data_IF_838114034488
#
_entry.id   IF_838114034488
#
_cell.length_a   1.000
_cell.length_b   1.000
_cell.length_c   1.000
_cell.angle_alpha   90.00
_cell.angle_beta   90.00
_cell.angle_gamma   90.00
#
_symmetry.space_group_name_H-M   'P 1'
#
loop_
_entity.id
_entity.type
_entity.pdbx_description
1 polymer ?
#
# COMPACT_ATOMS: atom_id res chain seq x y z
N UNK A 1 5.75 15.47 54.30
CA UNK A 1 5.44 14.76 52.49
C UNK A 1 4.75 15.00 51.79
N UNK A 2 4.44 16.12 51.15
CA UNK A 2 3.48 16.74 50.23
C UNK A 2 3.39 15.92 49.46
N UNK A 3 2.18 14.88 49.43
CA UNK A 3 1.95 14.89 47.99
C UNK A 3 1.89 15.46 46.35
N UNK A 4 2.55 15.67 45.70
CA UNK A 4 2.30 16.83 44.86
C UNK A 4 1.23 16.13 43.79
N UNK A 5 0.41 16.40 43.61
CA UNK A 5 -1.58 15.91 42.86
C UNK A 5 -1.38 17.05 42.24
N UNK A 6 0.14 17.17 40.85
CA UNK A 6 -0.44 17.87 39.94
C UNK A 6 -1.17 17.52 39.02
N UNK A 7 -2.61 17.91 38.95
CA UNK A 7 -3.54 17.13 37.69
C UNK A 7 -3.00 17.66 36.78
N UNK A 8 -2.43 16.56 35.60
CA UNK A 8 -2.27 17.46 34.73
C UNK A 8 -3.59 17.49 33.60
N UNK A 9 -3.11 18.80 33.81
CA UNK A 9 -3.76 20.01 32.72
C UNK A 9 -3.39 20.12 31.57
N UNK A 10 -3.05 19.57 30.68
CA UNK A 10 -1.86 19.38 29.77
C UNK A 10 -2.28 20.75 29.37
N UNK A 11 -1.46 21.70 28.98
CA UNK A 11 -1.50 23.25 28.46
C UNK A 11 -2.69 23.34 27.14
N UNK A 12 -2.95 24.56 26.51
CA UNK A 12 -4.15 24.87 25.38
C UNK A 12 -3.38 24.23 24.58
N UNK A 13 -1.61 24.64 24.55
CA UNK A 13 -0.97 25.10 23.02
C UNK A 13 -0.50 23.45 23.06
N UNK A 14 -0.39 22.29 23.93
CA UNK A 14 0.03 21.04 23.96
C UNK A 14 -1.25 20.37 23.27
N UNK A 15 -2.43 20.17 23.54
CA UNK A 15 -3.30 20.07 23.23
C UNK A 15 -3.77 20.35 21.56
N UNK A 16 -3.33 21.53 21.26
CA UNK A 16 -3.41 21.85 19.58
C UNK A 16 -2.64 21.03 18.86
N UNK A 17 -1.24 20.63 19.62
CA UNK A 17 -0.19 20.23 19.18
C UNK A 17 -0.49 18.59 18.54
N UNK A 18 -0.90 18.28 19.89
CA UNK A 18 -1.72 16.90 19.90
C UNK A 18 -2.83 16.48 19.03
N UNK A 19 -3.37 17.44 18.58
CA UNK A 19 -4.25 17.00 17.63
C UNK A 19 -4.28 17.39 16.03
N UNK A 20 -3.12 17.90 16.34
CA UNK A 20 -2.53 18.07 14.46
C UNK A 20 -1.63 17.53 14.27
N UNK A 21 -0.77 16.30 15.09
CA UNK A 21 0.19 15.28 15.23
C UNK A 21 -0.57 14.12 14.97
N UNK A 22 -1.86 13.97 15.69
CA UNK A 22 -3.10 12.63 15.73
C UNK A 22 -3.58 12.74 14.29
N UNK A 23 -3.87 14.19 13.86
CA UNK A 23 -4.61 13.99 12.05
C UNK A 23 -3.32 12.95 11.47
N UNK A 24 -2.06 14.17 10.90
CA UNK A 24 -0.85 13.68 10.67
C UNK A 24 -0.31 11.57 10.71
N UNK A 25 -0.79 12.13 11.92
CA UNK A 25 -0.49 10.06 11.91
C UNK A 25 -1.66 9.31 11.58
N UNK A 26 -3.18 10.01 11.38
CA UNK A 26 -4.04 9.12 10.72
C UNK A 26 -3.91 8.94 9.29
N UNK A 27 -3.26 10.37 8.38
CA UNK A 27 -2.93 10.70 6.76
C UNK A 27 -2.08 9.28 6.78
N UNK A 28 -0.34 9.45 7.57
CA UNK A 28 0.42 8.64 7.30
C UNK A 28 -0.39 7.38 7.41
N UNK A 29 -1.08 6.99 8.03
CA UNK A 29 -1.89 5.47 8.17
C UNK A 29 -2.05 5.06 6.84
N UNK A 30 -3.09 6.01 6.58
CA UNK A 30 -3.75 6.09 5.49
C UNK A 30 -2.92 5.86 4.04
N UNK A 31 -1.88 6.87 4.10
CA UNK A 31 -1.03 6.99 2.94
C UNK A 31 -0.31 4.96 3.03
N UNK A 32 0.26 4.83 3.92
CA UNK A 32 0.97 3.59 4.36
C UNK A 32 0.24 2.24 3.70
N UNK A 33 -1.06 2.53 4.37
CA UNK A 33 -1.89 1.40 3.40
C UNK A 33 -2.17 1.60 1.85
N UNK A 34 -2.43 2.62 1.30
CA UNK A 34 -2.73 3.13 0.06
C UNK A 34 -1.35 2.44 -0.97
N UNK A 35 0.18 2.39 -0.47
CA UNK A 35 1.10 1.98 -0.61
C UNK A 35 1.00 0.23 -0.26
N UNK A 36 0.77 0.11 0.47
CA UNK A 36 0.53 -1.59 0.30
C UNK A 36 -0.40 -1.98 -0.87
N UNK A 37 -1.54 -1.23 -0.62
CA UNK A 37 -2.68 -1.89 -1.42
C UNK A 37 -1.76 -1.81 -3.18
N UNK A 38 -1.11 -0.84 -3.16
CA UNK A 38 -0.65 -0.38 -4.75
C UNK A 38 0.32 -1.22 -4.84
N UNK A 39 0.80 -1.90 -4.00
CA UNK A 39 2.23 -3.17 -3.94
C UNK A 39 1.32 -4.02 -4.62
N UNK A 40 0.44 -4.35 -3.57
CA UNK A 40 -0.16 -6.01 -3.54
C UNK A 40 -1.14 -5.64 -5.37
N UNK A 41 -1.60 -4.96 -6.03
CA UNK A 41 -2.02 -4.23 -6.85
C UNK A 41 -0.75 -5.10 -8.21
N UNK A 42 -0.19 -4.43 -8.23
CA UNK A 42 1.63 -4.65 -9.54
C UNK A 42 1.72 -5.75 -9.13
N UNK A 43 2.04 -6.19 -7.77
CA UNK A 43 2.62 -7.81 -7.95
C UNK A 43 1.31 -8.69 -8.07
N UNK A 44 0.21 -8.61 -7.97
CA UNK A 44 -0.76 -9.53 -8.80
C UNK A 44 -0.66 -9.02 -10.63
N UNK A 45 -0.51 -8.07 -10.85
CA UNK A 45 -0.27 -8.12 -12.13
C UNK A 45 1.08 -8.29 -13.20
N UNK A 46 1.61 -8.58 -12.44
CA UNK A 46 3.16 -8.81 -12.48
C UNK A 46 2.70 -10.69 -12.76
N UNK A 47 1.99 -11.19 -11.41
CA UNK A 47 2.05 -12.68 -11.13
C UNK A 47 0.96 -12.99 -12.82
N UNK A 48 0.00 -12.74 -12.61
CA UNK A 48 -0.99 -12.52 -13.97
C UNK A 48 0.12 -12.65 -15.35
N UNK A 49 0.88 -11.73 -15.86
CA UNK A 49 1.47 -11.21 -17.16
C UNK A 49 2.41 -12.61 -16.79
N UNK A 50 3.20 -13.19 -16.01
CA UNK A 50 3.88 -14.11 -15.59
C UNK A 50 3.30 -15.84 -15.91
N UNK A 51 2.21 -15.77 -15.45
CA UNK A 51 1.54 -16.92 -15.30
C UNK A 51 1.05 -17.27 -16.77
N UNK A 52 0.33 -16.34 -17.61
CA UNK A 52 -0.28 -16.17 -18.90
C UNK A 52 0.98 -16.46 -19.75
N UNK A 53 1.81 -15.74 -19.80
CA UNK A 53 3.50 -15.66 -20.26
C UNK A 53 3.91 -17.49 -20.53
N UNK A 54 3.72 -18.23 -19.45
CA UNK A 54 4.07 -19.49 -19.09
C UNK A 54 3.04 -20.34 -19.97
N UNK A 55 1.77 -20.23 -19.49
CA UNK A 55 0.38 -20.84 -20.65
C UNK A 55 1.15 -21.07 -22.34
N UNK A 56 1.50 -20.07 -22.03
CA UNK A 56 0.98 -19.26 -24.10
C UNK A 56 2.17 -20.27 -24.00
N UNK A 57 3.55 -20.26 -23.21
CA UNK A 57 4.83 -21.39 -24.17
C UNK A 57 4.87 -22.41 -23.71
N UNK A 58 3.66 -22.92 -22.81
CA UNK A 58 3.31 -24.80 -22.69
C UNK A 58 2.18 -24.97 -23.88
N UNK A 59 1.55 -24.58 -24.30
CA UNK A 59 0.40 -24.80 -25.36
C UNK A 59 1.37 -24.73 -26.58
N UNK A 60 2.37 -23.66 -26.91
CA UNK A 60 3.13 -23.30 -28.01
C UNK A 60 4.25 -24.92 -28.20
N UNK A 61 5.16 -25.09 -27.24
CA UNK A 61 5.55 -25.71 -26.92
C UNK A 61 5.25 -26.90 -27.34
N UNK A 62 3.89 -27.49 -26.65
CA UNK A 62 3.18 -28.71 -27.11
C UNK A 62 2.75 -29.15 -28.52
N UNK A 63 2.14 -27.92 -29.22
CA UNK A 63 2.44 -27.70 -30.56
C UNK A 63 3.77 -28.38 -31.45
N UNK A 64 4.77 -27.93 -31.07
CA UNK A 64 5.70 -27.70 -32.11
C UNK A 64 6.58 -29.44 -31.65
N UNK A 65 5.89 -29.64 -30.31
CA UNK A 65 6.84 -31.63 -30.00
C UNK A 65 5.51 -32.32 -30.76
N UNK A 66 4.57 -32.18 -31.00
CA UNK A 66 4.03 -33.05 -31.45
C UNK A 66 2.37 -32.46 -32.26
N UNK A 67 3.45 -31.73 -33.45
CA UNK A 67 2.16 -31.45 -34.96
C UNK A 67 1.75 -32.41 -35.45
N UNK A 68 2.11 -33.84 -35.57
CA UNK A 68 0.94 -34.42 -35.67
C UNK A 68 -0.46 -34.79 -35.00
N UNK A 69 -0.30 -35.00 -33.83
CA UNK A 69 -1.57 -34.91 -32.69
C UNK A 69 -2.36 -33.52 -33.25
N UNK A 70 -2.47 -32.49 -33.82
CA UNK A 70 -2.81 -31.26 -33.79
C UNK A 70 -3.22 -31.27 -35.68
N UNK A 71 -3.08 -32.11 -36.43
CA UNK A 71 -3.48 -32.37 -38.03
C UNK A 71 -2.41 -31.29 -38.74
N UNK A 72 -1.22 -30.84 -38.51
CA UNK A 72 -0.26 -30.36 -39.01
C UNK A 72 0.50 -30.91 -40.20
N UNK A 73 0.46 -29.90 -41.06
CA UNK A 73 1.48 -30.85 -42.57
C UNK A 73 3.05 -30.44 -42.09
N UNK A 74 4.14 -31.35 -42.88
CA UNK A 74 5.29 -31.09 -42.58
C UNK A 74 5.71 -29.81 -43.19
N UNK A 75 5.29 -29.22 -43.79
CA UNK A 75 5.31 -27.78 -43.94
C UNK A 75 4.80 -26.32 -42.80
N UNK A 76 4.10 -26.91 -42.47
CA UNK A 76 3.88 -26.11 -41.34
C UNK A 76 4.57 -26.07 -39.82
N UNK A 77 5.64 -27.26 -39.72
CA UNK A 77 6.57 -27.26 -38.82
C UNK A 77 7.85 -25.75 -38.56
N UNK A 78 8.37 -25.10 -39.93
CA UNK A 78 9.32 -24.32 -40.00
C UNK A 78 8.49 -23.10 -39.40
N UNK A 79 6.87 -22.35 -39.91
CA UNK A 79 6.35 -22.17 -39.35
C UNK A 79 6.49 -21.77 -37.76
N UNK A 80 5.83 -23.02 -36.52
CA UNK A 80 5.81 -22.93 -35.79
C UNK A 80 7.28 -22.88 -35.11
N UNK A 81 8.26 -23.72 -35.35
CA UNK A 81 9.48 -23.10 -34.93
C UNK A 81 10.06 -21.83 -34.69
N UNK A 82 9.35 -21.02 -35.91
CA UNK A 82 9.63 -19.50 -35.89
C UNK A 82 8.67 -18.64 -34.76
N UNK A 83 7.68 -19.14 -34.69
CA UNK A 83 6.69 -18.50 -33.48
C UNK A 83 7.32 -19.02 -32.24
N UNK A 84 7.43 -20.32 -31.71
CA UNK A 84 8.41 -20.48 -30.59
C UNK A 84 9.13 -19.77 -30.41
N UNK A 85 10.38 -19.57 -31.20
CA UNK A 85 11.71 -18.64 -31.36
C UNK A 85 11.06 -17.25 -31.22
N UNK A 86 10.04 -16.61 -31.11
CA UNK A 86 9.65 -15.72 -30.81
C UNK A 86 8.82 -15.89 -29.08
N UNK A 87 8.22 -16.40 -29.04
CA UNK A 87 7.32 -16.66 -27.74
C UNK A 87 9.05 -16.78 -26.86
N UNK A 88 9.84 -17.46 -26.84
CA UNK A 88 11.20 -17.65 -26.51
C UNK A 88 12.25 -16.04 -26.08
N UNK A 89 11.82 -15.03 -27.04
CA UNK A 89 12.49 -14.20 -27.52
C UNK A 89 11.44 -13.12 -26.68
N UNK A 90 10.00 -13.40 -26.44
CA UNK A 90 8.83 -12.64 -25.51
C UNK A 90 9.04 -12.66 -24.46
N UNK A 91 9.54 -14.08 -23.46
CA UNK A 91 10.41 -14.13 -21.91
C UNK A 91 11.44 -13.87 -21.79
N UNK A 92 12.24 -13.62 -22.82
CA UNK A 92 13.53 -13.44 -22.33
C UNK A 92 13.47 -11.71 -22.44
N UNK A 93 12.40 -11.29 -23.55
CA UNK A 93 11.98 -9.14 -23.68
C UNK A 93 11.18 -9.33 -21.94
N UNK A 94 10.68 -10.23 -21.52
CA UNK A 94 10.07 -9.94 -20.10
C UNK A 94 10.92 -9.29 -19.28
N UNK A 95 11.81 -9.72 -19.40
CA UNK A 95 13.22 -9.39 -18.16
C UNK A 95 14.02 -7.93 -19.02
N UNK A 96 13.85 -7.82 -19.93
CA UNK A 96 13.88 -6.25 -20.82
C UNK A 96 12.31 -5.61 -20.13
N UNK A 97 11.55 -5.69 -20.12
CA UNK A 97 10.09 -5.15 -19.88
C UNK A 97 10.01 -4.65 -18.36
N UNK A 98 11.02 -5.12 -17.42
CA UNK A 98 11.42 -5.73 -16.18
C UNK A 98 11.94 -4.02 -16.11
N UNK A 99 12.87 -3.93 -16.94
CA UNK A 99 14.06 -3.31 -17.27
C UNK A 99 13.37 -2.13 -17.78
N UNK A 100 12.41 -1.90 -18.85
CA UNK A 100 12.20 -0.82 -19.25
C UNK A 100 10.86 -0.26 -18.40
N UNK A 101 9.96 -1.00 -17.79
CA UNK A 101 9.06 -0.88 -17.07
C UNK A 101 8.89 -0.64 -15.58
N UNK A 102 10.24 -0.84 -15.20
CA UNK A 102 10.97 -0.86 -13.87
C UNK A 102 10.01 -1.02 -12.85
N UNK A 103 8.97 -2.40 -13.32
CA UNK A 103 8.11 -2.92 -11.75
C UNK A 103 8.92 -3.71 -10.85
N UNK A 104 10.16 -4.46 -11.16
CA UNK A 104 10.97 -4.27 -9.40
C UNK A 104 11.07 -2.86 -8.89
N UNK A 105 11.89 -2.11 -9.45
CA UNK A 105 11.88 -0.93 -8.55
C UNK A 105 10.60 -0.61 -8.02
N UNK A 106 9.76 -0.16 -8.40
CA UNK A 106 8.16 0.49 -8.21
C UNK A 106 7.93 -0.37 -7.12
N UNK A 107 7.80 -1.68 -6.96
CA UNK A 107 7.76 -2.82 -5.73
C UNK A 107 8.41 -2.26 -5.18
N UNK A 108 9.91 -2.15 -5.16
CA UNK A 108 10.59 -1.62 -3.90
C UNK A 108 10.03 -0.44 -3.26
N UNK A 109 10.10 0.74 -4.13
CA UNK A 109 9.78 2.05 -3.64
C UNK A 109 8.46 2.12 -2.75
N UNK A 110 7.29 1.10 -3.47
CA UNK A 110 6.39 1.19 -2.35
C UNK A 110 6.40 0.78 -0.84
N UNK A 111 7.30 -0.08 -0.79
CA UNK A 111 7.72 -1.18 0.50
C UNK A 111 8.69 0.44 1.17
N UNK A 112 9.19 1.10 0.41
CA UNK A 112 10.20 1.61 1.05
C UNK A 112 8.84 3.12 1.44
N UNK A 113 8.37 3.26 0.48
CA UNK A 113 7.49 4.83 1.12
C UNK A 113 6.57 4.12 2.26
N UNK A 114 5.89 2.81 2.42
CA UNK A 114 5.09 2.13 3.57
C UNK A 114 6.03 2.44 4.71
N UNK A 115 7.08 1.87 4.26
CA UNK A 115 7.93 1.84 5.93
C UNK A 115 8.44 3.21 5.88
N UNK A 116 8.67 4.34 5.41
CA UNK A 116 8.18 5.26 5.52
C UNK A 116 7.46 6.55 6.58
N UNK A 117 6.11 6.11 5.82
CA UNK A 117 5.36 6.75 6.56
C UNK A 117 5.29 5.53 7.81
N UNK A 118 5.59 4.57 7.91
CA UNK A 118 5.36 3.52 9.77
C UNK A 118 6.11 4.13 10.10
N UNK A 119 7.27 4.68 10.21
CA UNK A 119 8.09 5.22 10.73
C UNK A 119 8.44 6.62 11.61
N UNK A 120 7.50 7.47 10.78
CA UNK A 120 6.84 8.34 11.03
C UNK A 120 5.45 8.46 11.86
N UNK A 121 4.75 7.54 11.35
CA UNK A 121 3.45 7.51 12.69
C UNK A 121 3.59 7.16 13.83
N UNK A 122 5.16 5.95 13.67
CA UNK A 122 5.26 5.72 15.34
C UNK A 122 6.07 6.07 15.90
N UNK A 123 7.05 7.40 15.24
CA UNK A 123 8.02 8.62 16.14
C UNK A 123 6.88 9.69 16.86
N UNK A 124 5.63 9.94 15.43
CA UNK A 124 5.37 10.75 16.07
C UNK A 124 3.80 10.75 17.49
N UNK A 125 3.67 9.40 16.60
CA UNK A 125 2.95 8.73 18.17
C UNK A 125 2.99 8.64 19.58
N UNK A 126 4.40 8.16 19.42
CA UNK A 126 5.36 7.97 20.46
C UNK A 126 5.40 9.49 21.24
N UNK A 127 6.09 10.55 20.49
CA UNK A 127 5.98 11.68 20.72
C UNK A 127 5.13 11.80 21.81
N UNK A 128 4.38 12.07 20.89
CA UNK A 128 2.24 12.45 20.98
C UNK A 128 2.27 12.15 22.52
N UNK A 129 2.55 10.31 22.96
CA UNK A 129 1.63 10.14 23.91
C UNK A 129 3.03 9.86 25.13
N UNK A 130 4.27 10.24 24.86
CA UNK A 130 5.04 9.51 26.14
C UNK A 130 5.99 10.58 26.28
N UNK A 131 5.89 11.61 25.95
CA UNK A 131 7.04 13.22 25.66
C UNK A 131 6.31 14.42 25.70
N UNK A 132 5.24 14.47 24.84
CA UNK A 132 4.28 15.89 24.73
C UNK A 132 4.54 16.37 25.95
N UNK A 133 3.79 15.44 27.24
CA UNK A 133 3.37 16.09 28.27
C UNK A 133 4.52 17.02 29.46
N UNK A 134 5.12 16.19 29.49
CA UNK A 134 6.62 16.49 30.58
C UNK A 134 7.72 17.41 29.83
N UNK A 135 7.35 17.90 28.40
CA UNK A 135 8.35 19.25 27.77
C UNK A 135 7.80 20.46 28.20
N UNK A 136 8.55 21.04 28.01
CA UNK A 136 8.12 22.71 28.27
C UNK A 136 7.38 23.02 26.95
N UNK A 137 6.42 23.94 26.92
CA UNK A 137 5.76 24.13 25.39
C UNK A 137 6.47 25.43 24.31
N UNK A 138 7.40 25.53 24.99
CA UNK A 138 8.40 26.24 23.54
C UNK A 138 8.87 24.70 23.29
N UNK A 139 9.80 23.50 23.96
CA UNK A 139 9.87 22.45 23.06
C UNK A 139 9.35 21.48 22.59
N UNK A 140 7.99 21.59 23.14
CA UNK A 140 6.76 20.55 22.51
C UNK A 140 6.61 21.60 20.70
N UNK A 141 6.55 22.90 20.81
CA UNK A 141 6.55 23.17 19.83
C UNK A 141 7.47 23.12 18.45
N UNK A 142 8.43 23.48 19.17
CA UNK A 142 10.34 23.69 18.26
C UNK A 142 10.25 22.06 17.86
N UNK A 143 9.62 21.03 18.87
CA UNK A 143 9.73 18.89 17.96
C UNK A 143 8.29 19.05 17.22
N UNK A 144 7.27 19.60 17.64
CA UNK A 144 5.93 19.72 16.68
C UNK A 144 6.34 20.41 15.38
N UNK A 145 6.82 21.50 14.96
CA UNK A 145 7.53 21.70 13.76
C UNK A 145 8.37 20.81 13.02
N UNK A 146 9.16 20.11 13.94
CA UNK A 146 10.35 19.15 13.27
C UNK A 146 9.84 18.17 12.88
N UNK A 147 8.35 17.21 13.45
CA UNK A 147 7.17 16.57 13.16
C UNK A 147 6.99 16.77 11.90
N UNK A 148 6.26 17.96 11.84
CA UNK A 148 5.63 19.15 10.73
C UNK A 148 6.83 18.77 9.08
N UNK A 149 7.82 19.10 9.63
CA UNK A 149 8.64 19.23 8.73
C UNK A 149 8.99 17.86 7.88
N UNK A 150 9.20 17.05 8.74
CA UNK A 150 9.38 15.43 8.61
C UNK A 150 8.35 15.31 7.49
N UNK A 151 6.74 15.18 8.02
CA UNK A 151 5.82 14.83 7.47
C UNK A 151 5.60 15.55 5.72
N UNK A 152 5.83 16.81 5.88
CA UNK A 152 5.95 17.98 4.33
C UNK A 152 7.08 16.93 3.69
N UNK A 153 8.43 16.32 3.95
CA UNK A 153 9.47 15.92 3.43
C UNK A 153 9.07 14.66 2.79
N UNK A 154 8.12 13.63 3.62
CA UNK A 154 7.40 12.22 3.16
C UNK A 154 6.70 12.66 1.73
N UNK A 155 5.48 13.58 2.28
CA UNK A 155 5.27 13.97 1.37
C UNK A 155 5.65 14.32 -0.13
N UNK A 156 6.76 15.38 0.16
CA UNK A 156 7.39 15.52 -0.97
C UNK A 156 8.05 14.58 -1.88
N UNK A 157 8.99 13.38 -1.14
CA UNK A 157 10.00 12.89 -1.49
C UNK A 157 9.58 11.26 -1.80
N UNK A 158 8.04 10.96 -1.46
CA UNK A 158 7.74 9.56 -1.80
C UNK A 158 7.25 9.47 -3.23
N UNK A 159 7.50 8.42 -4.14
CA UNK A 159 7.04 8.09 -5.49
C UNK A 159 5.30 8.31 -5.72
N UNK A 160 4.69 8.75 -6.44
CA UNK A 160 3.20 8.26 -6.49
C UNK A 160 3.05 7.04 -6.52
N UNK A 161 1.55 6.58 -5.41
CA UNK A 161 0.89 5.37 -5.25
C UNK A 161 0.15 5.51 -6.89
N UNK A 162 0.52 3.92 -7.20
CA UNK A 162 -0.58 3.49 -8.56
C UNK A 162 -1.52 2.99 -8.73
N UNK A 163 -2.55 4.25 -8.01
CA UNK A 163 -4.04 3.89 -7.67
C UNK A 163 -4.34 5.00 -8.34
N UNK A 164 -5.59 4.53 -9.43
CA UNK A 164 -6.63 5.82 -10.17
C UNK A 164 -7.23 6.38 -9.30
N UNK A 165 -8.00 8.06 -9.91
CA UNK A 165 -8.42 8.42 -8.97
C UNK A 165 -9.93 7.45 -8.33
N UNK A 166 -10.48 6.67 -9.08
CA UNK A 166 -11.37 5.83 -9.03
C UNK A 166 -11.22 5.09 -8.13
N UNK A 167 -9.63 4.38 -8.22
CA UNK A 167 -9.26 2.91 -7.28
C UNK A 167 -9.23 3.66 -6.36
N UNK A 168 -8.76 4.95 -5.69
CA UNK A 168 -8.32 5.70 -4.67
C UNK A 168 -9.60 6.12 -3.64
N UNK A 169 -10.21 6.62 -4.83
CA UNK A 169 -11.74 6.79 -3.68
C UNK A 169 -12.41 5.09 -3.29
N UNK A 170 -12.31 4.25 -4.03
CA UNK A 170 -12.94 3.09 -3.56
C UNK A 170 -11.94 2.40 -2.47
N UNK A 171 -10.81 2.78 -2.46
CA UNK A 171 -10.28 2.39 -1.56
C UNK A 171 -9.89 2.94 -0.26
N UNK A 172 -10.57 4.38 -0.38
CA UNK A 172 -10.61 5.72 0.91
C UNK A 172 -12.00 4.95 1.63
N UNK A 173 -12.68 4.92 0.76
CA UNK A 173 -13.95 4.76 1.03
C UNK A 173 -14.25 3.49 2.00
N UNK A 174 -13.07 2.19 1.94
CA UNK A 174 -13.03 0.90 2.47
C UNK A 174 -12.16 0.54 3.80
N UNK A 175 -11.08 1.80 3.42
CA UNK A 175 -10.19 1.85 4.39
C UNK A 175 -11.23 2.75 5.83
N UNK A 176 -12.12 3.82 5.37
CA UNK A 176 -12.46 4.20 6.46
C UNK A 176 -13.33 3.44 7.30
N UNK A 177 -14.18 2.31 6.20
CA UNK A 177 -15.23 1.39 6.51
C UNK A 177 -14.33 0.68 7.64
N UNK A 178 -13.77 -0.04 7.27
CA UNK A 178 -12.65 -0.94 8.38
C UNK A 178 -12.22 -0.50 9.67
N UNK A 179 -11.97 0.88 9.71
CA UNK A 179 -11.33 1.78 10.85
C UNK A 179 -12.46 1.74 11.58
N UNK A 180 -13.48 2.04 10.88
CA UNK A 180 -15.53 2.57 11.91
C UNK A 180 -15.28 1.28 12.52
N UNK A 181 -15.55 0.19 11.70
CA UNK A 181 -16.06 -1.27 12.20
C UNK A 181 -14.80 -1.54 13.53
N UNK A 182 -13.52 -1.39 12.98
CA UNK A 182 -12.15 -1.98 14.03
C UNK A 182 -12.94 -1.40 15.71
N UNK A 183 -12.90 0.08 15.26
CA UNK A 183 -13.40 0.81 16.64
C UNK A 183 -14.50 0.27 17.24
N UNK A 184 -15.68 0.04 16.70
CA UNK A 184 -16.93 -0.79 17.47
C UNK A 184 -16.47 -2.24 17.69
N UNK A 185 -15.37 -2.78 17.08
CA UNK A 185 -15.02 -4.40 17.86
C UNK A 185 -14.36 -3.90 19.10
N UNK A 186 -13.90 -2.88 19.39
CA UNK A 186 -12.36 -2.77 20.14
C UNK A 186 -13.88 -2.52 21.30
N UNK A 187 -15.26 -1.81 21.53
CA UNK A 187 -16.26 -1.41 22.08
C UNK A 187 -17.15 -2.89 22.46
N UNK A 188 -17.56 -3.18 21.41
CA UNK A 188 -18.27 -4.80 21.18
C UNK A 188 -17.63 -6.06 20.46
N UNK A 189 -17.02 -6.99 21.14
CA UNK A 189 -16.00 -8.10 20.89
C UNK A 189 -17.17 -8.70 20.17
N UNK A 190 -18.51 -8.74 19.93
CA UNK A 190 -19.54 -9.71 19.56
C UNK A 190 -20.35 -8.92 18.05
N UNK A 191 -19.40 -8.00 17.83
CA UNK A 191 -20.34 -7.43 16.59
C UNK A 191 -20.25 -8.07 15.37
N UNK A 192 -21.20 -8.18 14.82
CA UNK A 192 -21.14 -9.13 13.47
C UNK A 192 -20.93 -8.38 12.86
N UNK A 193 -20.01 -8.54 12.18
CA UNK A 193 -18.67 -7.78 10.93
C UNK A 193 -19.17 -8.03 9.66
N UNK A 194 -20.48 -8.89 9.50
CA UNK A 194 -20.61 -9.35 7.96
C UNK A 194 -21.35 -8.23 7.88
N UNK A 195 -22.90 -8.32 8.63
CA UNK A 195 -23.40 -7.31 8.76
C UNK A 195 -23.13 -5.70 8.81
N UNK A 196 -22.21 -5.28 9.72
CA UNK A 196 -21.95 -3.96 9.52
C UNK A 196 -21.38 -3.32 8.20
N UNK A 197 -20.20 -4.77 7.70
CA UNK A 197 -19.90 -4.35 6.21
C UNK A 197 -21.24 -4.29 5.29
N UNK A 198 -22.09 -5.15 5.03
CA UNK A 198 -23.39 -4.79 4.21
C UNK A 198 -24.31 -3.70 4.48
N UNK A 199 -24.53 -3.16 5.41
CA UNK A 199 -25.62 -2.54 6.34
C UNK A 199 -25.05 -0.78 5.89
N UNK A 200 -23.90 -0.62 5.66
CA UNK A 200 -23.01 0.78 5.21
C UNK A 200 -23.16 0.66 3.94
N UNK A 201 -22.62 -0.33 2.98
CA UNK A 201 -22.98 -0.09 1.89
C UNK A 201 -24.00 0.33 1.15
N UNK A 202 -24.90 0.39 1.74
CA UNK A 202 -26.47 0.11 1.23
C UNK A 202 -26.95 1.77 1.88
N UNK A 203 -26.15 2.48 2.69
CA UNK A 203 -26.18 3.99 3.27
C UNK A 203 -25.64 5.01 2.36
N UNK A 204 -25.27 4.68 1.46
CA UNK A 204 -23.91 5.49 0.75
C UNK A 204 -24.79 5.28 -0.96
N UNK A 205 -25.74 4.50 -1.51
CA UNK A 205 -26.38 4.34 -2.67
C UNK A 205 -27.52 5.82 -2.53
#
# INVERSE_FOLDING_TARGET
MTENKSGDTMSPIKKQIAEILKERENTADFSAEAYLHSERIDRRKRGITLIVSIIVGVVLAGISLCPELFGLSETSIPFISKIVAFISLGVAFSSVFDSIFGWSENIASYQYAFKAWKSYRQESRWFRKNQLNWMSDDDAKSNAEAFNMKYYMLVRSLPPNSLTGKAFLKFEKAYYLKRDISKRLDDDHYLNIDREWDGIGSRNK
#
